data_IF_497235654092
#
_entry.id   IF_497235654092
#
_cell.length_a   1.000
_cell.length_b   1.000
_cell.length_c   1.000
_cell.angle_alpha   90.00
_cell.angle_beta   90.00
_cell.angle_gamma   90.00
#
_symmetry.space_group_name_H-M   'P 1'
#
loop_
_entity.id
_entity.type
_entity.pdbx_description
1 polymer ?
#
# COMPACT_ATOMS: atom_id res chain seq x y z
N UNK A 1 -22.94 -7.15 -27.19
CA UNK A 1 -22.20 -7.45 -27.68
C UNK A 1 -20.67 -7.33 -26.63
N UNK A 2 -21.11 -6.05 -26.54
CA UNK A 2 -20.33 -5.16 -26.02
C UNK A 2 -20.21 -5.18 -24.23
N UNK A 3 -21.56 -5.23 -23.88
CA UNK A 3 -21.68 -5.50 -22.30
C UNK A 3 -20.96 -6.42 -21.61
N UNK A 4 -20.43 -7.57 -22.29
CA UNK A 4 -20.22 -9.13 -21.63
C UNK A 4 -18.33 -8.85 -21.86
N UNK A 5 -17.92 -8.34 -22.73
CA UNK A 5 -16.48 -7.85 -22.21
C UNK A 5 -16.27 -6.91 -21.61
N UNK A 6 -16.99 -6.14 -20.70
CA UNK A 6 -17.10 -5.19 -19.69
C UNK A 6 -16.71 -5.89 -18.38
N UNK A 7 -17.31 -6.91 -18.40
CA UNK A 7 -17.46 -7.84 -17.28
C UNK A 7 -16.10 -8.21 -16.61
N UNK A 8 -15.67 -9.36 -17.46
CA UNK A 8 -14.50 -9.97 -17.38
C UNK A 8 -13.28 -9.47 -17.38
N UNK A 9 -12.93 -8.22 -17.94
CA UNK A 9 -11.91 -7.11 -17.58
C UNK A 9 -11.82 -6.81 -16.82
N UNK A 10 -13.14 -6.18 -15.81
CA UNK A 10 -13.25 -6.09 -14.34
C UNK A 10 -12.98 -6.92 -13.00
N UNK A 11 -13.34 -8.31 -13.49
CA UNK A 11 -13.01 -9.06 -12.96
C UNK A 11 -11.31 -9.44 -12.45
N UNK A 12 -10.14 -9.47 -14.10
CA UNK A 12 -9.41 -9.49 -13.65
C UNK A 12 -8.55 -8.12 -13.52
N UNK A 13 -8.86 -7.33 -13.53
CA UNK A 13 -8.44 -5.99 -12.50
C UNK A 13 -7.76 -6.31 -11.15
N UNK A 14 -9.27 -6.50 -11.18
CA UNK A 14 -8.78 -6.42 -9.16
C UNK A 14 -8.31 -7.53 -8.39
N UNK A 15 -8.54 -8.65 -9.03
CA UNK A 15 -7.61 -9.59 -8.99
C UNK A 15 -5.85 -9.43 -9.34
N UNK A 16 -5.19 -9.02 -10.07
CA UNK A 16 -4.48 -8.13 -10.55
C UNK A 16 -3.51 -7.76 -9.58
N UNK A 17 -5.07 -6.61 -8.98
CA UNK A 17 -4.59 -5.11 -7.87
C UNK A 17 -3.69 -6.21 -6.60
N UNK A 18 -5.12 -7.16 -6.23
CA UNK A 18 -4.81 -7.80 -5.12
C UNK A 18 -3.25 -8.15 -5.56
N UNK A 19 -2.83 -9.10 -6.28
CA UNK A 19 -1.62 -9.87 -6.58
C UNK A 19 -0.68 -9.04 -6.05
N UNK A 20 -0.78 -8.09 -6.96
CA UNK A 20 0.19 -6.63 -6.66
C UNK A 20 0.14 -6.47 -5.19
N UNK A 21 -0.83 -5.80 -5.00
CA UNK A 21 -0.22 -5.36 -3.58
C UNK A 21 0.39 -6.67 -2.21
N UNK A 22 0.02 -7.55 -2.57
CA UNK A 22 0.07 -8.52 -1.52
C UNK A 22 1.49 -9.22 -1.78
N UNK A 23 2.02 -9.16 -3.37
CA UNK A 23 3.53 -9.13 -3.65
C UNK A 23 4.52 -8.04 -2.93
N UNK A 24 3.68 -6.54 -3.02
CA UNK A 24 4.53 -5.18 -2.36
C UNK A 24 4.90 -5.23 -1.62
N UNK A 25 3.75 -5.22 -0.75
CA UNK A 25 3.67 -5.89 0.67
C UNK A 25 4.50 -6.55 1.66
N UNK A 26 4.34 -7.93 0.97
CA UNK A 26 5.91 -9.09 0.81
C UNK A 26 6.95 -8.68 0.96
N UNK A 27 7.11 -7.74 -0.09
CA UNK A 27 8.63 -6.97 -0.39
C UNK A 27 9.00 -6.14 0.89
N UNK A 28 8.34 -5.41 1.38
CA UNK A 28 8.29 -4.34 2.19
C UNK A 28 8.36 -5.02 3.99
N UNK A 29 8.03 -6.41 3.95
CA UNK A 29 8.44 -6.63 5.35
C UNK A 29 9.68 -7.76 5.20
N UNK A 30 9.80 -8.12 4.19
CA UNK A 30 11.34 -9.03 3.70
C UNK A 30 12.35 -7.84 3.93
N UNK A 31 11.73 -6.37 3.35
CA UNK A 31 12.82 -5.48 3.70
C UNK A 31 13.01 -5.29 5.11
N UNK A 32 12.10 -4.83 5.63
CA UNK A 32 12.04 -4.41 6.87
C UNK A 32 12.65 -5.73 7.90
N UNK A 33 12.50 -6.74 7.27
CA UNK A 33 13.49 -8.01 8.18
C UNK A 33 15.02 -7.72 7.47
N UNK A 34 14.89 -7.64 6.71
CA UNK A 34 16.67 -7.85 6.14
C UNK A 34 17.54 -6.40 6.27
N UNK A 35 16.69 -5.20 6.79
CA UNK A 35 17.33 -4.31 7.72
C UNK A 35 17.72 -4.46 9.08
N UNK A 36 16.70 -4.99 9.80
CA UNK A 36 17.30 -5.80 10.98
C UNK A 36 18.64 -6.67 11.23
N UNK A 37 18.50 -7.41 10.03
CA UNK A 37 19.72 -8.75 9.85
C UNK A 37 21.09 -7.54 9.44
N UNK A 38 20.72 -6.56 8.65
CA UNK A 38 21.41 -5.52 8.35
C UNK A 38 22.02 -4.71 9.53
N UNK A 39 21.44 -4.66 10.74
CA UNK A 39 21.91 -3.55 11.93
C UNK A 39 22.98 -4.05 12.54
N UNK A 40 22.94 -5.53 12.77
CA UNK A 40 24.52 -6.39 13.45
C UNK A 40 25.45 -6.14 13.08
N UNK A 41 25.83 -5.52 11.78
CA UNK A 41 26.90 -5.51 11.07
C UNK A 41 27.56 -3.68 11.10
N UNK A 42 26.45 -3.20 11.72
CA UNK A 42 26.50 -1.23 12.08
C UNK A 42 27.30 -1.46 13.45
N UNK A 43 28.35 -1.23 13.71
CA UNK A 43 28.99 0.09 15.15
C UNK A 43 27.72 1.11 15.34
N UNK A 44 27.36 0.59 16.32
CA UNK A 44 26.51 1.90 17.13
C UNK A 44 25.33 2.16 16.97
N UNK A 45 24.49 0.99 16.21
CA UNK A 45 23.23 1.06 16.29
C UNK A 45 22.16 1.67 17.65
N UNK A 46 23.34 1.31 18.75
CA UNK A 46 21.98 1.89 19.96
C UNK A 46 22.10 3.84 19.81
N UNK A 47 23.19 4.15 19.78
CA UNK A 47 22.83 5.45 19.49
C UNK A 47 21.91 6.22 18.78
N UNK A 48 21.37 5.63 17.57
CA UNK A 48 20.13 6.38 17.13
C UNK A 48 18.88 5.19 16.95
N UNK A 49 17.69 5.65 17.99
CA UNK A 49 16.83 4.42 17.75
C UNK A 49 16.16 4.43 16.43
N UNK A 50 16.04 5.42 15.63
CA UNK A 50 15.64 5.21 14.35
C UNK A 50 16.29 4.00 13.40
N UNK A 51 17.08 3.36 14.05
CA UNK A 51 17.71 2.11 13.60
C UNK A 51 16.30 1.05 13.67
N UNK A 52 15.83 1.08 14.60
CA UNK A 52 14.73 0.24 15.08
C UNK A 52 13.36 0.19 14.79
N UNK A 53 13.30 1.59 14.62
CA UNK A 53 11.70 2.42 14.69
C UNK A 53 11.17 2.07 12.89
N UNK A 54 12.21 2.46 12.15
CA UNK A 54 12.27 2.85 10.73
C UNK A 54 11.91 1.06 10.27
N UNK A 55 12.48 0.35 10.71
CA UNK A 55 12.17 -1.22 9.83
C UNK A 55 10.90 -1.44 10.94
N UNK A 56 10.70 -1.71 12.08
CA UNK A 56 9.43 -1.97 12.27
C UNK A 56 7.89 -1.22 12.06
N UNK A 57 8.20 -0.03 11.23
CA UNK A 57 7.11 0.97 10.93
C UNK A 57 6.98 0.04 9.18
N UNK A 58 7.94 -0.36 8.32
CA UNK A 58 8.32 -0.80 7.00
C UNK A 58 7.31 -2.12 7.22
N UNK A 59 7.94 -2.93 8.63
CA UNK A 59 6.84 -3.97 8.62
C UNK A 59 5.64 -3.98 8.75
N UNK A 60 5.03 -3.14 9.85
CA UNK A 60 3.55 -2.71 9.87
C UNK A 60 3.24 -2.36 8.74
N UNK A 61 3.62 -1.20 7.61
CA UNK A 61 3.25 -0.45 6.68
C UNK A 61 2.59 -1.49 5.39
N UNK A 62 3.84 -2.75 5.89
CA UNK A 62 3.71 -3.88 4.71
C UNK A 62 2.57 -4.60 5.24
N UNK A 63 2.18 -5.34 6.09
CA UNK A 63 1.10 -5.62 6.96
C UNK A 63 -0.20 -4.97 6.76
N UNK A 64 -0.04 -3.75 6.78
CA UNK A 64 -1.42 -3.06 6.48
C UNK A 64 -1.67 -2.82 5.72
N UNK A 65 -0.81 -2.60 3.89
CA UNK A 65 -0.86 -2.53 3.10
C UNK A 65 -1.84 -4.10 2.15
N UNK A 66 -1.22 -5.53 3.01
CA UNK A 66 -1.67 -6.78 2.81
C UNK A 66 -3.28 -6.67 3.29
N UNK A 67 -3.51 -6.09 4.70
CA UNK A 67 -4.73 -6.02 5.26
C UNK A 67 -5.54 -5.10 4.93
N UNK A 68 -5.44 -3.97 3.52
CA UNK A 68 -6.21 -3.27 3.04
C UNK A 68 -7.15 -4.29 2.14
N UNK A 69 -5.97 -4.96 1.60
CA UNK A 69 -7.01 -5.66 0.23
C UNK A 69 -7.78 -6.63 0.76
N UNK A 70 -7.80 -7.42 1.70
CA UNK A 70 -8.25 -8.34 2.40
C UNK A 70 -9.66 -7.45 2.93
N UNK A 71 -9.61 -6.64 3.15
CA UNK A 71 -11.18 -5.38 3.22
C UNK A 71 -11.57 -5.73 4.92
N UNK A 72 -10.54 -6.13 5.95
CA UNK A 72 -10.64 -5.94 7.04
C UNK A 72 -11.19 -4.66 7.61
N UNK A 73 -12.38 -5.03 8.40
CA UNK A 73 -13.46 -4.02 9.01
C UNK A 73 -12.70 -2.95 9.72
N UNK A 74 -12.02 -3.48 10.67
CA UNK A 74 -10.71 -1.97 11.67
C UNK A 74 -9.93 -1.73 10.84
N UNK A 75 -9.47 -1.92 9.79
CA UNK A 75 -9.04 -1.16 8.78
C UNK A 75 -9.41 -0.20 7.96
N UNK A 76 -10.60 -0.66 7.78
CA UNK A 76 -11.26 0.18 6.89
C UNK A 76 -12.01 1.50 7.81
N UNK A 77 -12.53 1.43 8.88
CA UNK A 77 -12.73 2.09 9.78
C UNK A 77 -11.51 3.01 10.19
N UNK A 78 -10.80 2.71 10.29
CA UNK A 78 -9.27 3.47 10.96
C UNK A 78 -8.80 3.99 9.75
N UNK A 79 -8.56 3.64 8.40
CA UNK A 79 -7.79 4.07 7.01
C UNK A 79 -8.67 4.27 6.42
N UNK A 80 -9.91 4.91 6.08
CA UNK A 80 -10.93 4.72 5.35
C UNK A 80 -9.97 5.67 3.60
N UNK A 81 -9.08 5.97 3.64
CA UNK A 81 -8.17 7.02 2.60
C UNK A 81 -7.84 5.05 1.88
N UNK A 82 -7.64 3.85 2.13
CA UNK A 82 -6.87 2.65 2.06
C UNK A 82 -8.49 1.76 0.85
N UNK A 83 -9.26 2.64 1.20
CA UNK A 83 -10.64 2.24 0.31
C UNK A 83 -10.38 2.28 -0.92
N UNK A 84 -10.02 3.84 -1.70
CA UNK A 84 -9.37 4.18 -2.74
C UNK A 84 -8.48 4.21 -3.13
N UNK A 85 -8.78 3.89 -4.85
CA UNK A 85 -7.41 3.29 -5.78
C UNK A 85 -6.58 4.88 -5.10
N UNK A 86 -6.49 5.81 -5.28
CA UNK A 86 -5.93 7.53 -5.23
C UNK A 86 -4.95 7.42 -3.40
N UNK A 87 -6.14 6.82 -2.62
CA UNK A 87 -5.44 6.71 -1.58
C UNK A 87 -4.63 5.65 -1.32
N UNK A 88 -4.62 4.47 -1.88
CA UNK A 88 -3.70 3.47 -2.45
C UNK A 88 -2.55 3.86 -2.77
N UNK A 89 -2.84 4.77 -3.82
CA UNK A 89 -1.53 5.17 -4.90
C UNK A 89 -0.93 6.36 -3.74
N UNK A 90 -1.55 7.40 -2.84
CA UNK A 90 -0.59 8.71 -2.43
C UNK A 90 -0.17 7.28 -1.25
N UNK A 91 -0.52 6.35 -0.64
CA UNK A 91 0.19 5.33 0.20
C UNK A 91 1.40 4.89 0.19
N UNK A 92 1.11 4.00 -1.35
CA UNK A 92 2.23 3.13 -2.29
C UNK A 92 3.57 4.46 -2.44
N UNK A 93 3.20 5.52 -2.99
CA UNK A 93 4.33 6.62 -3.24
C UNK A 93 4.72 7.13 -1.49
N UNK A 94 4.30 7.38 -0.56
CA UNK A 94 4.83 7.63 0.68
C UNK A 94 5.17 6.13 1.04
N UNK A 95 5.32 4.76 0.80
CA UNK A 95 6.10 3.61 0.80
C UNK A 95 6.97 3.39 0.19
N UNK A 96 7.13 4.47 -0.86
CA UNK A 96 8.34 4.62 -1.71
C UNK A 96 9.44 5.11 -1.35
N UNK A 97 9.03 6.38 -0.77
CA UNK A 97 10.02 7.00 0.02
C UNK A 97 10.53 6.20 1.44
N UNK A 98 10.06 5.66 2.42
CA UNK A 98 10.10 4.84 3.32
C UNK A 98 11.20 3.78 3.16
N UNK A 99 10.92 2.91 1.43
CA UNK A 99 11.86 1.88 1.39
C UNK A 99 13.18 2.32 0.64
N UNK A 100 13.49 3.88 0.46
CA UNK A 100 14.51 4.16 -0.07
C UNK A 100 15.30 4.70 1.19
N UNK A 101 14.84 4.75 2.20
CA UNK A 101 15.22 5.35 3.96
C UNK A 101 15.90 3.39 4.52
N UNK A 102 14.66 2.99 4.76
CA UNK A 102 15.02 1.61 4.88
C UNK A 102 16.18 0.68 3.89
N UNK A 103 16.39 1.25 2.93
CA UNK A 103 17.53 0.31 1.83
C UNK A 103 19.11 0.90 2.66
N UNK A 104 18.86 2.39 3.17
CA UNK A 104 20.18 2.48 3.80
C UNK A 104 20.59 1.74 5.07
N UNK A 105 19.69 1.04 5.59
CA UNK A 105 20.20 0.30 6.65
C UNK A 105 20.24 -1.16 6.05
N UNK A 106 20.09 -1.62 4.56
CA UNK A 106 20.62 -3.04 4.19
C UNK A 106 21.87 -3.21 3.91
N UNK A 107 22.18 -4.00 3.68
CA UNK A 107 24.02 -4.61 3.31
C UNK A 107 23.79 -4.35 1.84
N UNK A 108 22.60 -3.62 0.96
CA UNK A 108 22.14 -3.69 -0.66
C UNK A 108 21.55 -2.62 -0.93
N UNK A 109 21.87 -1.58 -0.68
CA UNK A 109 21.46 -0.09 -1.12
C UNK A 109 20.88 -0.45 -2.29
N UNK A 110 20.88 -1.39 -3.10
CA UNK A 110 20.64 -1.28 -4.15
C UNK A 110 19.01 -1.66 -4.28
N UNK A 111 18.94 -2.55 -3.45
CA UNK A 111 17.38 -3.36 -2.65
C UNK A 111 16.38 -2.64 -2.79
N UNK A 112 16.77 -1.33 -1.80
CA UNK A 112 15.87 -0.47 -0.98
C UNK A 112 15.65 0.58 -2.75
N UNK A 113 16.84 0.73 -3.31
CA UNK A 113 16.39 1.77 -4.91
C UNK A 113 15.30 1.17 -5.73
N UNK A 114 15.55 -0.34 -5.80
CA UNK A 114 14.59 -0.53 -6.64
C UNK A 114 13.39 -0.71 -6.18
N UNK A 115 12.95 -1.17 -4.93
CA UNK A 115 11.87 -1.05 -4.49
C UNK A 115 10.97 0.16 -4.24
N UNK A 116 12.09 1.17 -3.80
CA UNK A 116 11.32 2.61 -4.35
C UNK A 116 11.08 2.61 -5.64
N UNK A 117 11.66 2.68 -6.44
CA UNK A 117 11.48 2.66 -7.67
C UNK A 117 10.11 2.19 -8.02
N UNK A 118 9.82 1.01 -7.77
CA UNK A 118 8.86 0.03 -7.75
C UNK A 118 7.76 0.50 -7.44
N UNK A 119 7.63 0.79 -6.13
CA UNK A 119 6.48 1.19 -5.23
C UNK A 119 6.33 2.86 -5.74
N UNK A 120 7.25 3.71 -6.08
CA UNK A 120 6.62 4.98 -7.18
C UNK A 120 5.80 4.80 -8.31
N UNK A 121 6.42 4.04 -8.91
CA UNK A 121 5.76 3.58 -10.14
C UNK A 121 4.24 2.86 -10.11
N UNK A 122 3.98 2.20 -9.27
CA UNK A 122 2.95 1.60 -8.90
C UNK A 122 2.04 2.38 -8.80
N UNK A 123 2.36 3.16 -7.08
CA UNK A 123 1.96 4.29 -6.40
C UNK A 123 0.94 5.52 -7.39
N UNK A 124 2.37 5.96 -8.58
CA UNK A 124 1.37 7.07 -10.04
C UNK A 124 0.86 6.49 -10.45
N UNK A 125 0.61 4.92 -11.05
CA UNK A 125 -0.51 4.32 -11.86
C UNK A 125 -1.58 4.41 -10.83
N UNK A 126 -1.86 3.94 -10.00
CA UNK A 126 -2.84 3.83 -8.60
C UNK A 126 -3.64 5.33 -8.68
N UNK A 127 -2.78 6.01 -8.61
CA UNK A 127 -3.11 7.52 -8.64
C UNK A 127 -3.71 7.96 -9.91
N UNK A 128 -3.27 7.66 -11.27
CA UNK A 128 -4.35 8.05 -12.47
C UNK A 128 -5.34 7.42 -12.35
N UNK A 129 -5.24 5.86 -12.20
CA UNK A 129 -6.66 5.35 -12.33
C UNK A 129 -7.55 5.70 -10.89
N UNK A 130 -7.32 6.32 -9.95
CA UNK A 130 -7.81 6.74 -8.78
C UNK A 130 -8.53 8.38 -9.38
N UNK A 131 -7.50 9.05 -10.07
CA UNK A 131 -8.35 10.49 -10.47
C UNK A 131 -9.36 10.20 -11.54
N UNK A 132 -8.76 9.19 -12.76
CA UNK A 132 -9.56 8.95 -14.00
C UNK A 132 -10.69 8.23 -13.83
N UNK A 133 -11.06 7.14 -13.02
CA UNK A 133 -11.92 6.74 -12.26
C UNK A 133 -13.19 6.69 -11.60
N UNK A 134 -12.50 7.97 -10.61
CA UNK A 134 -13.62 9.03 -9.48
C UNK A 134 -15.03 9.15 -9.95
N UNK A 135 -15.29 9.38 -11.46
CA UNK A 135 -16.48 10.34 -11.80
C UNK A 135 -17.72 9.23 -12.06
N UNK A 136 -16.88 7.56 -12.29
CA UNK A 136 -18.09 6.61 -12.13
C UNK A 136 -18.49 6.42 -10.62
N UNK A 137 -18.02 6.12 -9.85
CA UNK A 137 -17.95 5.71 -8.90
C UNK A 137 -19.13 6.91 -7.38
N UNK A 138 -19.36 7.86 -7.74
CA UNK A 138 -19.84 8.89 -6.95
C UNK A 138 -21.32 8.99 -7.21
N UNK A 139 -21.65 8.88 -8.94
CA UNK A 139 -22.57 8.51 -9.05
C UNK A 139 -23.93 7.07 -9.04
N UNK A 140 -23.48 6.22 -7.93
CA UNK A 140 -23.79 5.19 -7.57
C UNK A 140 -24.09 4.96 -6.33
N UNK A 141 -22.85 5.84 -5.59
CA UNK A 141 -23.17 6.27 -3.95
C UNK A 141 -24.41 7.28 -3.24
N UNK A 142 -24.50 7.69 -4.18
CA UNK A 142 -25.32 8.86 -4.36
C UNK A 142 -26.91 8.24 -4.46
N UNK A 143 -27.10 7.11 -4.45
CA UNK A 143 -28.48 6.23 -5.16
C UNK A 143 -28.63 5.38 -3.59
N UNK A 144 -27.72 5.15 -2.78
CA UNK A 144 -27.59 3.75 -2.07
C UNK A 144 -27.53 4.79 -0.73
N UNK A 145 -27.51 5.22 -0.47
CA UNK A 145 -27.41 5.88 1.39
C UNK A 145 -28.91 6.34 1.47
N UNK A 146 -29.75 5.72 1.74
CA UNK A 146 -30.72 6.52 2.67
C UNK A 146 -30.08 6.60 4.24
N UNK A 147 -30.45 7.58 5.22
CA UNK A 147 -30.64 8.07 6.02
C UNK A 147 -30.63 6.73 7.22
N UNK A 148 -29.73 6.38 7.87
CA UNK A 148 -29.93 5.45 8.92
C UNK A 148 -30.51 6.44 9.94
N UNK A 149 -31.72 6.54 10.11
CA UNK A 149 -32.38 7.19 11.16
C UNK A 149 -31.96 6.59 12.55
N UNK A 150 -31.34 7.74 13.02
CA UNK A 150 -30.95 7.88 14.86
C UNK A 150 -32.43 7.31 15.38
N UNK A 151 -31.90 6.36 15.98
CA UNK A 151 -32.90 5.63 17.56
C UNK A 151 -31.95 5.99 18.73
N UNK A 152 -31.78 7.32 19.37
CA UNK A 152 -31.68 7.23 20.65
C UNK A 152 -32.94 6.67 21.17
#
# INVERSE_FOLDING_TARGET
MAKKKASEVKFNLKTLFLVINVILGGLLIGLGIASYVGMEKQDNWYENPWYFFVPSYTIIFGCLLIAAEFQIKFIQNQFAFLNSYFGRGIFLIYLASVSANAGSFTSSKTLGIICCILFAIVGIIYTFFGCFFKKEQDGEQAKGGKPQAEKA
#
